data_IF_631555986788
#
_entry.id   IF_631555986788
#
_cell.length_a   1.000
_cell.length_b   1.000
_cell.length_c   1.000
_cell.angle_alpha   90.00
_cell.angle_beta   90.00
_cell.angle_gamma   90.00
#
_symmetry.space_group_name_H-M   'P 1'
#
loop_
_entity.id
_entity.type
_entity.pdbx_description
1 polymer ?
#
# COMPACT_ATOMS: atom_id res chain seq x y z
N UNK A 1 25.65 -22.87 -12.25
CA UNK A 1 25.34 -21.51 -11.76
C UNK A 1 24.40 -20.51 -12.91
N UNK A 2 23.31 -19.45 -12.54
CA UNK A 2 22.49 -19.29 -13.80
C UNK A 2 22.89 -17.38 -14.00
N UNK A 3 21.56 -17.15 -13.51
CA UNK A 3 21.58 -15.12 -13.83
C UNK A 3 22.48 -14.84 -12.24
N UNK A 4 22.85 -13.90 -13.66
CA UNK A 4 23.90 -13.26 -12.64
C UNK A 4 23.60 -11.45 -12.44
N UNK A 5 23.65 -10.85 -11.27
CA UNK A 5 23.58 -9.52 -11.08
C UNK A 5 24.91 -8.50 -11.26
N UNK A 6 25.84 -9.40 -11.52
CA UNK A 6 27.11 -8.37 -11.74
C UNK A 6 26.72 -7.21 -12.87
N UNK A 7 28.01 -6.24 -12.07
CA UNK A 7 27.95 -4.87 -13.71
C UNK A 7 29.11 -5.45 -14.82
N UNK A 8 29.94 -6.72 -14.88
CA UNK A 8 31.05 -6.56 -15.41
C UNK A 8 30.92 -7.27 -16.42
N UNK A 9 29.73 -7.92 -17.31
CA UNK A 9 29.68 -8.55 -18.19
C UNK A 9 28.93 -7.02 -19.22
N UNK A 10 28.36 -6.06 -18.35
CA UNK A 10 27.99 -4.78 -19.12
C UNK A 10 29.10 -3.89 -19.74
N UNK A 11 28.86 -3.49 -20.91
CA UNK A 11 30.17 -2.07 -20.86
C UNK A 11 30.17 -0.90 -19.69
N UNK A 12 31.66 -0.68 -20.10
CA UNK A 12 32.19 0.44 -19.49
C UNK A 12 30.93 1.71 -19.82
N UNK A 13 30.91 2.77 -18.58
CA UNK A 13 30.28 4.23 -19.55
C UNK A 13 30.78 4.84 -20.44
N UNK A 14 32.46 4.47 -20.78
CA UNK A 14 33.05 4.94 -22.31
C UNK A 14 32.71 4.09 -23.03
N UNK A 15 31.93 3.07 -23.36
CA UNK A 15 31.54 1.74 -23.71
C UNK A 15 32.49 0.63 -23.69
N UNK A 16 33.84 0.87 -23.51
CA UNK A 16 34.72 -0.20 -23.46
C UNK A 16 33.97 -1.55 -23.08
N UNK A 17 34.76 -2.53 -23.61
CA UNK A 17 34.40 -4.20 -23.66
C UNK A 17 35.06 -4.70 -22.54
N UNK A 18 34.69 -4.75 -21.06
CA UNK A 18 35.46 -4.95 -20.31
C UNK A 18 35.66 -7.08 -20.00
N UNK A 19 37.01 -6.99 -20.08
CA UNK A 19 37.67 -8.18 -20.00
C UNK A 19 37.16 -9.33 -18.62
N UNK A 20 37.16 -10.68 -19.47
CA UNK A 20 37.10 -11.41 -18.24
C UNK A 20 37.58 -12.14 -17.50
N UNK A 21 37.47 -11.20 -16.05
CA UNK A 21 38.71 -11.95 -14.59
C UNK A 21 38.23 -12.94 -13.96
N UNK A 22 37.27 -12.99 -13.78
CA UNK A 22 37.04 -14.04 -12.61
C UNK A 22 35.16 -14.81 -13.26
N UNK A 23 34.87 -16.09 -12.78
CA UNK A 23 33.96 -16.85 -12.76
C UNK A 23 32.87 -16.23 -11.72
N UNK A 24 31.60 -16.44 -11.95
CA UNK A 24 30.30 -16.11 -11.58
C UNK A 24 30.69 -16.39 -9.87
N UNK A 25 30.12 -15.63 -8.83
CA UNK A 25 29.71 -15.92 -7.70
C UNK A 25 29.05 -16.31 -6.94
N UNK A 26 28.31 -17.01 -5.80
CA UNK A 26 27.23 -17.52 -5.18
C UNK A 26 26.36 -16.17 -4.71
N UNK A 27 26.80 -15.37 -4.31
CA UNK A 27 26.60 -13.86 -3.78
C UNK A 27 25.96 -13.01 -4.84
N UNK A 28 26.52 -13.15 -6.07
CA UNK A 28 25.65 -12.38 -7.26
C UNK A 28 24.67 -12.70 -7.72
N UNK A 29 24.13 -14.11 -7.41
CA UNK A 29 23.10 -14.99 -8.29
C UNK A 29 21.79 -14.13 -8.33
N UNK A 30 20.89 -14.18 -9.53
CA UNK A 30 20.10 -13.60 -9.33
C UNK A 30 18.54 -15.18 -9.18
N UNK A 31 17.68 -15.07 -9.29
CA UNK A 31 16.52 -15.82 -9.48
C UNK A 31 15.23 -15.25 -10.86
N UNK A 32 14.75 -16.15 -11.21
CA UNK A 32 14.05 -16.33 -12.13
C UNK A 32 12.46 -15.29 -11.22
N UNK A 33 11.70 -14.32 -11.83
CA UNK A 33 10.76 -13.79 -11.03
C UNK A 33 9.68 -15.04 -10.96
N UNK A 34 8.95 -14.74 -10.04
CA UNK A 34 7.63 -15.04 -9.72
C UNK A 34 6.87 -15.14 -10.64
N UNK A 35 5.91 -13.80 -11.30
CA UNK A 35 4.72 -14.26 -12.03
C UNK A 35 3.71 -14.47 -11.77
N UNK A 36 3.38 -13.94 -10.03
CA UNK A 36 1.94 -14.47 -9.26
C UNK A 36 0.90 -14.34 -10.05
N UNK A 37 0.22 -15.30 -9.90
CA UNK A 37 -1.22 -15.12 -11.18
C UNK A 37 -2.86 -15.11 -10.14
N UNK A 38 -3.62 -14.75 -10.30
CA UNK A 38 -4.60 -14.87 -9.24
C UNK A 38 -5.26 -16.26 -9.68
N UNK A 39 -5.18 -16.83 -8.45
CA UNK A 39 -5.97 -18.21 -8.04
C UNK A 39 -5.49 -18.73 -6.58
N UNK A 40 -5.79 -20.32 -6.39
CA UNK A 40 -5.52 -20.96 -4.81
C UNK A 40 -4.55 -20.51 -4.67
N UNK A 41 -4.41 -20.27 -3.54
CA UNK A 41 -3.24 -19.62 -2.64
C UNK A 41 -1.46 -20.77 -2.90
N UNK A 42 -0.92 -20.85 -3.39
CA UNK A 42 0.13 -21.26 -3.25
C UNK A 42 1.71 -20.32 -3.27
N UNK A 43 2.43 -20.58 -2.28
CA UNK A 43 3.31 -20.31 -1.97
C UNK A 43 4.47 -20.97 -1.48
N UNK A 44 5.97 -21.18 -2.09
CA UNK A 44 6.95 -21.27 -2.21
C UNK A 44 7.97 -20.96 -1.64
N UNK A 45 8.30 -21.54 -0.25
CA UNK A 45 9.71 -21.23 0.29
C UNK A 45 10.89 -20.95 -0.41
N UNK A 46 11.89 -19.93 0.04
CA UNK A 46 13.53 -19.73 -0.80
C UNK A 46 14.08 -19.74 0.31
N UNK A 47 14.94 -20.56 0.19
CA UNK A 47 16.00 -19.84 1.14
C UNK A 47 17.26 -19.15 0.50
N UNK A 48 17.75 -18.20 1.47
CA UNK A 48 18.78 -17.16 0.67
C UNK A 48 19.84 -16.99 1.69
N UNK A 49 20.24 -16.19 1.39
CA UNK A 49 22.21 -16.14 2.26
C UNK A 49 21.62 -15.67 3.71
N UNK A 50 22.30 -16.01 4.76
CA UNK A 50 22.22 -15.79 6.09
C UNK A 50 21.33 -17.06 6.79
N UNK A 51 20.81 -17.68 6.15
CA UNK A 51 20.10 -18.58 6.55
C UNK A 51 18.11 -18.04 6.37
N UNK A 52 18.45 -16.95 6.15
CA UNK A 52 16.94 -16.23 5.96
C UNK A 52 16.26 -16.65 4.85
N UNK A 53 14.60 -17.15 4.64
CA UNK A 53 13.64 -16.85 3.94
C UNK A 53 13.02 -16.28 3.23
N UNK A 54 12.44 -16.47 2.45
CA UNK A 54 11.47 -15.62 1.13
C UNK A 54 10.22 -16.01 0.61
N UNK A 55 9.18 -16.06 1.01
CA UNK A 55 7.81 -16.28 0.39
C UNK A 55 7.66 -15.81 -1.00
N UNK A 56 7.50 -16.86 -1.94
CA UNK A 56 7.44 -16.61 -3.31
C UNK A 56 6.13 -16.76 -3.46
N UNK A 57 5.06 -15.91 -4.31
CA UNK A 57 3.39 -16.38 -4.39
C UNK A 57 3.80 -16.93 -5.73
N UNK A 58 3.26 -17.87 -6.01
CA UNK A 58 2.89 -18.15 -7.14
C UNK A 58 1.21 -17.85 -7.59
N UNK A 59 0.62 -17.97 -6.64
CA UNK A 59 -0.86 -17.67 -6.85
C UNK A 59 -2.00 -17.36 -5.76
N UNK A 60 -2.70 -16.38 -5.70
CA UNK A 60 -3.44 -16.03 -4.48
C UNK A 60 -4.79 -15.35 -5.51
N UNK A 61 -5.45 -15.52 -4.09
CA UNK A 61 -6.90 -15.27 -4.64
C UNK A 61 -7.41 -13.94 -3.64
N UNK A 62 -6.81 -13.95 -2.63
CA UNK A 62 -7.20 -13.09 -1.62
C UNK A 62 -5.92 -12.02 -1.20
N UNK A 63 -6.31 -10.59 -0.57
CA UNK A 63 -5.56 -10.12 -0.12
C UNK A 63 -6.02 -8.86 1.08
N UNK A 64 -4.95 -8.46 1.84
CA UNK A 64 -5.48 -7.18 3.25
C UNK A 64 -5.52 -6.12 2.24
N UNK A 65 -6.63 -5.18 2.48
CA UNK A 65 -6.83 -4.35 1.17
C UNK A 65 -7.17 -3.00 2.43
N UNK A 66 -6.59 -1.83 2.50
CA UNK A 66 -6.46 -0.53 3.59
C UNK A 66 -7.75 0.41 2.68
N UNK A 67 -9.23 0.88 3.68
CA UNK A 67 -9.79 1.80 3.31
C UNK A 67 -8.89 3.19 3.73
N UNK A 68 -8.23 4.37 3.18
CA UNK A 68 -7.66 5.17 3.85
C UNK A 68 -7.71 6.05 4.15
N UNK A 69 -9.27 6.62 3.92
CA UNK A 69 -10.21 7.41 4.68
C UNK A 69 -10.95 7.12 6.02
N UNK A 70 -10.92 6.04 5.56
CA UNK A 70 -11.92 5.24 7.36
C UNK A 70 -11.22 4.96 7.96
N UNK A 71 -9.80 4.63 7.61
CA UNK A 71 -8.89 3.62 8.39
C UNK A 71 -9.19 2.73 9.00
N UNK A 72 -9.45 1.93 7.84
CA UNK A 72 -10.43 0.13 8.13
C UNK A 72 -9.67 -0.91 6.86
N UNK A 73 -9.30 -1.72 7.29
CA UNK A 73 -8.64 -2.61 6.77
C UNK A 73 -9.19 -3.76 6.58
N UNK A 74 -9.41 -4.79 5.41
CA UNK A 74 -10.32 -6.26 5.45
C UNK A 74 -9.48 -6.49 4.29
N UNK A 75 -9.55 -7.76 4.51
CA UNK A 75 -9.59 -9.49 3.50
C UNK A 75 -10.29 -9.28 2.64
N UNK A 76 -10.04 -9.30 1.24
CA UNK A 76 -10.71 -9.11 0.31
C UNK A 76 -10.35 -10.20 -0.74
N UNK A 77 -11.21 -10.46 -2.14
CA UNK A 77 -11.21 -11.68 -3.16
C UNK A 77 -10.58 -10.41 -4.15
N UNK A 78 -9.59 -10.92 -4.95
CA UNK A 78 -8.83 -10.08 -6.21
C UNK A 78 -9.55 -11.02 -7.23
N UNK A 79 -10.22 -9.99 -8.05
CA UNK A 79 -11.39 -10.40 -9.33
C UNK A 79 -10.09 -10.66 -10.60
N UNK A 80 -9.55 -9.25 -10.46
CA UNK A 80 -8.98 -9.15 -12.13
C UNK A 80 -7.89 -7.92 -11.65
N UNK A 81 -6.84 -7.53 -12.50
CA UNK A 81 -5.72 -6.77 -13.08
C UNK A 81 -6.65 -5.84 -14.13
N UNK A 82 -6.48 -4.66 -13.64
CA UNK A 82 -7.20 -3.79 -14.59
C UNK A 82 -6.10 -2.50 -15.21
N UNK A 83 -5.22 -2.61 -14.52
CA UNK A 83 -4.34 -1.62 -15.21
C UNK A 83 -3.02 -1.89 -14.34
N UNK A 84 -1.87 -1.56 -15.27
CA UNK A 84 -0.31 -1.66 -14.16
C UNK A 84 0.44 -0.82 -15.69
N UNK A 85 1.17 0.41 -14.73
CA UNK A 85 2.33 1.61 -15.34
C UNK A 85 2.92 0.78 -16.01
N UNK A 86 3.87 -0.16 -15.65
CA UNK A 86 5.31 -0.13 -16.47
C UNK A 86 4.73 -1.85 -17.55
N UNK A 87 3.89 -1.96 -17.76
CA UNK A 87 3.63 -2.96 -18.78
C UNK A 87 2.35 -3.64 -18.94
N UNK A 88 1.60 -3.33 -20.12
CA UNK A 88 0.13 -3.62 -20.59
C UNK A 88 0.43 -5.63 -20.82
N UNK A 89 1.35 -6.16 -20.91
CA UNK A 89 1.01 -7.55 -20.97
C UNK A 89 0.50 -8.42 -19.52
N UNK A 90 0.97 -7.31 -18.33
CA UNK A 90 1.17 -7.99 -16.98
C UNK A 90 -0.75 -8.17 -16.73
N UNK A 91 -1.06 -7.58 -17.24
CA UNK A 91 -3.18 -6.86 -17.37
C UNK A 91 -3.60 -7.95 -18.19
N UNK A 92 -2.84 -8.27 -19.25
CA UNK A 92 -3.33 -9.46 -19.85
C UNK A 92 -3.47 -10.90 -19.54
N UNK A 93 -2.71 -10.77 -18.74
CA UNK A 93 -2.16 -12.27 -18.32
C UNK A 93 -2.69 -12.23 -16.74
N UNK A 94 -3.20 -11.55 -16.22
CA UNK A 94 -3.65 -11.05 -14.41
C UNK A 94 -2.22 -11.19 -13.45
N UNK A 95 -1.05 -10.39 -13.81
CA UNK A 95 -0.33 -10.78 -13.37
C UNK A 95 -0.22 -9.54 -11.99
N UNK A 96 0.02 -10.57 -10.70
CA UNK A 96 -0.15 -9.70 -9.37
C UNK A 96 1.56 -9.12 -9.17
N UNK A 97 1.67 -7.66 -9.21
CA UNK A 97 3.15 -7.35 -8.73
C UNK A 97 2.65 -6.04 -7.82
N UNK A 98 4.03 -5.03 -7.59
CA UNK A 98 3.78 -3.95 -6.75
C UNK A 98 3.28 -3.06 -8.07
N UNK A 99 2.19 -2.20 -7.57
CA UNK A 99 1.82 -0.91 -8.21
C UNK A 99 0.82 -1.35 -9.22
N UNK A 100 0.16 -2.55 -9.17
CA UNK A 100 -1.10 -3.18 -10.28
C UNK A 100 -2.14 -2.63 -9.33
N UNK A 101 -2.96 -1.99 -10.08
CA UNK A 101 -4.22 -1.71 -10.14
C UNK A 101 -5.26 -3.37 -10.16
N UNK A 102 -5.78 -3.08 -9.08
CA UNK A 102 -7.01 -4.42 -9.19
C UNK A 102 -7.98 -4.00 -8.97
N UNK A 103 -8.53 -5.04 -9.55
CA UNK A 103 -10.46 -5.09 -9.11
C UNK A 103 -10.68 -5.82 -7.59
N UNK A 104 -11.17 -5.42 -6.74
CA UNK A 104 -11.64 -6.58 -5.41
C UNK A 104 -12.74 -6.16 -5.39
N UNK A 105 -13.46 -7.25 -4.11
CA UNK A 105 -14.74 -7.57 -3.87
C UNK A 105 -14.98 -6.24 -2.70
N UNK A 106 -16.14 -5.48 -2.92
CA UNK A 106 -16.77 -4.59 -2.51
C UNK A 106 -17.23 -4.96 -1.25
N UNK A 107 -17.84 -6.26 -1.04
CA UNK A 107 -18.37 -6.72 0.29
C UNK A 107 -17.76 -7.12 1.77
N UNK A 108 -16.72 -6.97 1.82
CA UNK A 108 -16.61 -6.88 3.03
C UNK A 108 -16.24 -5.34 3.45
N UNK A 109 -16.27 -4.35 3.03
CA UNK A 109 -16.09 -2.80 2.77
C UNK A 109 -17.88 -2.33 3.20
N UNK A 110 -18.81 -2.88 2.15
CA UNK A 110 -19.70 -2.66 2.44
C UNK A 110 -21.08 -3.19 3.52
N UNK A 111 -20.58 -4.26 4.05
CA UNK A 111 -20.86 -4.96 5.17
C UNK A 111 -20.31 -3.98 6.55
N UNK A 112 -19.32 -3.37 6.16
CA UNK A 112 -18.05 -2.95 7.61
C UNK A 112 -19.40 -1.64 8.00
N UNK A 113 -19.41 -0.79 6.52
CA UNK A 113 -19.84 0.73 6.62
C UNK A 113 -21.28 1.03 6.94
N UNK A 114 -21.91 -0.17 6.78
CA UNK A 114 -24.12 -0.51 7.16
C UNK A 114 -23.44 -0.60 8.64
N UNK A 115 -22.69 -1.69 9.01
CA UNK A 115 -22.28 -1.64 10.37
C UNK A 115 -21.74 -0.42 11.52
N UNK A 116 -21.12 0.51 10.81
CA UNK A 116 -20.77 1.64 11.19
C UNK A 116 -21.63 2.85 10.96
N UNK A 117 -21.78 3.12 10.46
CA UNK A 117 -22.78 4.43 10.05
C UNK A 117 -24.47 4.16 9.92
N UNK A 118 -24.62 2.82 10.13
CA UNK A 118 -26.30 2.87 9.91
C UNK A 118 -26.72 3.05 8.94
N UNK A 119 -26.09 3.32 7.44
CA UNK A 119 -26.38 3.81 6.07
C UNK A 119 -26.18 2.63 5.28
N UNK A 120 -26.80 2.74 3.83
CA UNK A 120 -26.23 1.32 2.90
C UNK A 120 -25.75 2.58 1.98
N UNK A 121 -24.57 1.68 1.43
CA UNK A 121 -24.24 2.25 -0.16
C UNK A 121 -23.98 1.13 -0.95
N UNK A 122 -24.41 2.08 -2.02
CA UNK A 122 -24.56 1.22 -3.48
C UNK A 122 -25.54 0.48 -3.11
N UNK A 123 -26.86 0.80 -3.02
CA UNK A 123 -27.85 0.31 -3.21
C UNK A 123 -28.25 0.95 -4.87
N UNK A 124 -28.45 0.23 -5.99
CA UNK A 124 -29.26 1.07 -7.15
C UNK A 124 -30.48 1.47 -6.80
N UNK A 125 -30.71 2.90 -6.60
CA UNK A 125 -32.15 3.19 -6.15
C UNK A 125 -33.32 2.69 -6.71
N UNK A 126 -33.28 1.45 -7.65
CA UNK A 126 -34.49 0.81 -7.20
C UNK A 126 -34.87 -0.15 -6.99
N UNK A 127 -33.98 -0.96 -6.04
CA UNK A 127 -33.92 -2.23 -5.12
C UNK A 127 -33.58 -1.79 -4.22
N UNK A 128 -34.97 -0.88 -3.29
CA UNK A 128 -35.24 -1.25 -1.94
C UNK A 128 -35.49 -2.72 -1.77
N UNK A 129 -34.71 -3.64 -1.64
CA UNK A 129 -34.61 -4.79 -0.92
C UNK A 129 -35.28 -4.74 0.88
N UNK A 130 -35.97 -5.75 1.01
CA UNK A 130 -36.26 -5.65 2.86
C UNK A 130 -35.40 -5.97 3.40
N UNK A 131 -34.36 -5.36 4.13
CA UNK A 131 -33.38 -5.92 4.80
C UNK A 131 -33.90 -5.65 6.03
N UNK A 132 -34.32 -6.90 7.17
CA UNK A 132 -35.12 -6.63 8.51
C UNK A 132 -34.59 -5.35 9.54
N UNK A 133 -35.27 -4.41 9.23
CA UNK A 133 -34.45 -2.97 10.61
C UNK A 133 -34.17 -3.68 11.62
N UNK A 134 -33.36 -4.62 11.73
CA UNK A 134 -33.19 -4.74 13.65
C UNK A 134 -33.22 -3.83 14.48
N UNK A 135 -34.04 -3.68 15.08
CA UNK A 135 -34.31 -2.44 16.38
C UNK A 135 -33.21 -2.56 16.71
N UNK A 136 -32.21 -1.60 16.57
CA UNK A 136 -31.24 -1.53 17.57
C UNK A 136 -31.77 0.09 18.80
N UNK A 137 -30.60 -0.15 19.64
CA UNK A 137 -31.03 0.57 20.93
C UNK A 137 -30.72 2.08 20.26
N UNK A 138 -31.49 3.27 21.23
CA UNK A 138 -31.03 4.50 20.51
C UNK A 138 -30.01 5.20 20.91
N UNK A 139 -29.20 4.57 21.74
CA UNK A 139 -27.77 5.11 21.77
C UNK A 139 -27.29 4.90 20.76
N UNK A 140 -27.11 4.05 20.76
CA UNK A 140 -26.23 3.01 18.94
C UNK A 140 -27.40 4.70 17.82
N UNK A 141 -28.25 4.21 17.49
CA UNK A 141 -28.72 4.80 16.24
C UNK A 141 -28.58 6.49 16.25
N UNK A 142 -28.50 7.18 17.38
CA UNK A 142 -27.68 8.80 18.28
C UNK A 142 -25.59 8.62 17.72
N UNK A 143 -25.12 7.49 17.73
CA UNK A 143 -23.62 7.14 17.70
C UNK A 143 -23.79 7.31 16.37
N UNK A 144 -24.55 6.73 15.37
CA UNK A 144 -24.44 6.43 14.17
C UNK A 144 -24.21 7.38 13.26
N UNK A 145 -25.43 8.31 13.91
CA UNK A 145 -26.12 9.21 13.25
C UNK A 145 -24.56 10.52 13.00
N UNK A 146 -24.51 10.84 14.14
CA UNK A 146 -23.45 11.73 14.64
C UNK A 146 -21.72 11.38 13.87
N UNK A 147 -21.29 10.33 13.44
CA UNK A 147 -20.41 9.64 12.64
C UNK A 147 -20.85 9.60 11.58
N UNK A 148 -22.11 9.59 11.20
CA UNK A 148 -22.16 9.82 9.82
C UNK A 148 -22.11 11.11 8.93
N UNK A 149 -22.54 12.42 10.18
CA UNK A 149 -22.34 13.40 9.98
C UNK A 149 -20.93 14.17 10.21
N UNK A 150 -20.12 13.48 10.50
CA UNK A 150 -18.53 13.95 10.45
C UNK A 150 -17.45 13.42 9.42
N UNK A 151 -18.06 12.00 9.39
CA UNK A 151 -17.46 11.56 7.75
C UNK A 151 -18.06 10.46 6.98
N UNK A 152 -19.47 10.25 7.42
CA UNK A 152 -20.16 9.47 6.52
C UNK A 152 -20.04 9.82 5.20
N UNK A 153 -19.94 10.66 4.45
CA UNK A 153 -20.37 11.22 2.96
C UNK A 153 -18.84 11.02 2.44
N UNK A 154 -19.23 9.51 1.37
CA UNK A 154 -18.63 9.48 0.70
C UNK A 154 -18.47 9.95 -0.92
N UNK A 155 -17.21 9.81 -1.12
CA UNK A 155 -17.11 10.42 -3.02
C UNK A 155 -17.85 9.71 -4.26
N UNK A 156 -18.41 10.37 -4.84
CA UNK A 156 -19.56 9.82 -5.59
C UNK A 156 -18.88 9.05 -6.79
N UNK A 157 -17.80 9.04 -7.02
CA UNK A 157 -16.60 7.65 -7.85
C UNK A 157 -16.50 6.09 -7.01
N UNK A 158 -16.59 6.43 -6.19
CA UNK A 158 -16.19 5.39 -5.10
C UNK A 158 -17.55 4.83 -4.53
N UNK A 159 -19.15 5.75 -4.63
CA UNK A 159 -20.06 4.75 -4.73
C UNK A 159 -20.31 4.18 -5.69
N UNK A 160 -20.12 4.66 -7.04
CA UNK A 160 -20.49 4.16 -8.41
C UNK A 160 -19.78 2.65 -8.28
N UNK A 161 -18.55 2.93 -7.45
CA UNK A 161 -17.88 1.59 -7.56
C UNK A 161 -18.38 0.63 -6.47
N UNK A 162 -19.27 0.75 -5.48
CA UNK A 162 -20.16 0.02 -4.31
C UNK A 162 -21.08 -0.69 -5.14
N UNK A 163 -21.70 0.32 -6.30
CA UNK A 163 -22.79 -0.45 -7.09
C UNK A 163 -22.11 -1.33 -8.13
N UNK A 164 -21.41 -0.94 -8.57
CA UNK A 164 -20.94 -2.30 -9.53
C UNK A 164 -20.68 -3.28 -8.33
N UNK A 165 -20.17 -3.30 -7.20
CA UNK A 165 -19.77 -4.41 -6.09
C UNK A 165 -18.30 -4.54 -6.12
N UNK A 166 -17.69 -3.73 -6.94
CA UNK A 166 -16.05 -3.94 -7.19
C UNK A 166 -15.76 -2.79 -7.48
N UNK A 167 -14.30 -2.65 -6.25
CA UNK A 167 -13.69 -1.61 -5.93
C UNK A 167 -12.20 -1.53 -6.77
N UNK A 168 -11.56 -0.73 -7.01
CA UNK A 168 -10.30 -0.35 -7.43
C UNK A 168 -9.47 -0.20 -6.58
N UNK A 169 -8.81 -0.77 -6.53
CA UNK A 169 -7.41 -0.62 -5.79
C UNK A 169 -6.06 -1.08 -6.07
N UNK A 170 -4.76 -0.40 -5.33
CA UNK A 170 -3.70 -0.69 -6.00
C UNK A 170 -2.63 -1.33 -4.81
N UNK A 171 -1.96 -2.63 -5.53
CA UNK A 171 -1.16 -3.21 -4.57
C UNK A 171 -0.36 -2.94 -4.17
N UNK A 172 0.25 -2.56 -3.05
CA UNK A 172 1.53 -1.67 -1.90
C UNK A 172 2.43 -3.21 -1.87
N UNK A 173 1.78 -3.91 -1.93
CA UNK A 173 2.99 -5.06 -1.25
C UNK A 173 3.75 -5.84 -2.91
N UNK A 174 5.25 -6.41 -2.33
CA UNK A 174 5.54 -7.37 -3.46
C UNK A 174 5.35 -8.96 -3.31
N UNK A 175 4.46 -9.16 -3.47
CA UNK A 175 4.15 -10.56 -3.54
C UNK A 175 5.38 -11.97 -4.01
N UNK A 176 6.15 -11.23 -4.75
CA UNK A 176 7.19 -12.42 -4.94
C UNK A 176 8.45 -12.05 -3.55
N UNK A 177 8.03 -11.03 -2.80
CA UNK A 177 9.47 -10.93 -1.71
C UNK A 177 9.05 -11.16 -0.51
N UNK A 178 7.53 -10.51 -0.23
CA UNK A 178 7.38 -10.41 0.97
C UNK A 178 6.75 -11.67 1.82
N UNK A 179 7.19 -11.24 3.18
CA UNK A 179 6.32 -12.08 4.55
C UNK A 179 5.40 -12.28 4.86
N UNK A 180 4.76 -11.23 4.61
CA UNK A 180 3.37 -10.93 4.66
C UNK A 180 2.49 -9.87 3.33
N UNK A 181 1.05 -10.12 3.87
CA UNK A 181 0.17 -9.15 2.19
C UNK A 181 -0.01 -7.60 3.03
N UNK A 182 0.26 -6.74 2.75
CA UNK A 182 -0.29 -6.24 3.06
C UNK A 182 -0.68 -4.65 2.07
N UNK A 183 -1.80 -4.39 1.38
CA UNK A 183 -1.80 -3.14 0.27
C UNK A 183 -2.14 -1.73 0.84
N UNK A 184 -1.75 -0.72 1.25
CA UNK A 184 -1.98 0.45 1.55
C UNK A 184 -2.79 0.81 0.33
N UNK A 185 -3.83 1.87 0.74
CA UNK A 185 -4.48 2.51 -0.72
C UNK A 185 -3.56 3.78 -0.51
N UNK A 186 -3.55 4.55 -1.61
CA UNK A 186 -2.44 5.89 -1.92
C UNK A 186 -3.11 6.86 -1.39
N UNK A 187 -2.95 7.27 -0.54
CA UNK A 187 -2.04 8.39 0.31
C UNK A 187 -1.35 8.72 1.32
N UNK A 188 -0.13 9.37 0.74
CA UNK A 188 0.90 8.64 1.09
C UNK A 188 1.23 10.41 2.38
N UNK A 189 0.93 10.72 3.33
CA UNK A 189 2.21 11.95 3.86
C UNK A 189 2.46 11.62 5.31
N UNK A 190 3.40 11.83 5.94
CA UNK A 190 4.23 12.01 7.43
C UNK A 190 3.55 10.86 8.83
N UNK A 191 3.68 10.15 8.82
CA UNK A 191 4.43 9.49 9.97
C UNK A 191 5.72 10.32 10.59
N UNK A 192 5.58 11.15 11.44
CA UNK A 192 6.48 11.39 12.31
C UNK A 192 5.76 11.51 13.99
N UNK A 193 5.78 10.31 14.69
CA UNK A 193 4.94 10.67 16.57
C UNK A 193 6.40 10.14 17.22
N UNK A 194 6.76 11.13 17.64
CA UNK A 194 7.20 11.21 18.96
C UNK A 194 6.48 10.94 20.10
N UNK A 195 5.83 9.75 20.56
CA UNK A 195 4.82 9.72 21.77
C UNK A 195 6.27 8.99 22.64
N UNK A 196 6.25 10.02 23.70
CA UNK A 196 6.61 9.77 25.06
C UNK A 196 6.53 8.47 25.67
N UNK A 197 7.73 7.76 26.27
CA UNK A 197 7.67 6.88 27.29
C UNK A 197 8.31 6.74 28.63
N UNK A 198 7.00 6.48 29.23
CA UNK A 198 6.89 6.72 30.94
C UNK A 198 7.98 5.46 30.99
N UNK A 199 8.78 6.09 32.04
CA UNK A 199 9.86 4.79 32.73
C UNK A 199 9.90 5.23 34.18
N UNK A 200 9.10 4.14 35.15
CA UNK A 200 9.31 4.36 36.34
C UNK A 200 10.53 4.30 36.99
N UNK A 201 10.92 4.87 37.78
CA UNK A 201 12.44 5.02 38.67
C UNK A 201 12.02 4.14 39.44
N UNK A 202 13.19 3.05 39.64
CA UNK A 202 13.31 2.66 41.35
C UNK A 202 14.92 3.64 41.55
N UNK A 203 14.32 4.02 42.39
CA UNK A 203 16.09 4.33 43.39
C UNK A 203 17.09 3.70 43.79
N UNK A 204 18.01 3.74 43.15
CA UNK A 204 19.70 3.04 44.06
C UNK A 204 20.17 4.59 44.21
N UNK A 205 20.99 4.66 45.82
CA UNK A 205 22.13 5.37 45.69
C UNK A 205 23.34 5.51 45.45
N UNK A 206 24.39 6.27 44.95
CA UNK A 206 25.53 6.10 45.07
C UNK A 206 25.68 7.87 44.98
N UNK A 207 27.00 8.03 45.73
CA UNK A 207 27.51 9.64 45.94
C UNK A 207 28.36 9.71 45.16
N UNK A 208 28.29 11.37 45.37
CA UNK A 208 28.82 13.05 45.13
C UNK A 208 30.23 12.90 44.07
N UNK A 209 30.65 14.51 44.13
CA UNK A 209 30.57 15.09 42.83
C UNK A 209 32.39 15.56 43.04
N UNK A 210 32.90 16.04 41.89
CA UNK A 210 33.83 16.65 41.27
C UNK A 210 34.03 17.02 39.92
N UNK A 211 33.70 17.96 39.11
CA UNK A 211 34.06 19.49 39.38
C UNK A 211 34.10 19.86 37.91
N UNK A 212 34.12 21.32 37.92
CA UNK A 212 33.61 22.09 36.87
C UNK A 212 34.87 22.41 35.47
N UNK A 213 34.23 22.44 34.15
CA UNK A 213 35.35 22.59 33.21
C UNK A 213 34.10 23.29 31.93
N UNK A 214 33.99 24.81 32.04
CA UNK A 214 32.97 25.33 31.06
C UNK A 214 34.10 25.53 29.94
N UNK A 215 33.83 25.21 28.81
CA UNK A 215 33.83 25.91 27.74
C UNK A 215 32.91 25.72 26.32
N UNK A 216 32.12 27.07 26.35
CA UNK A 216 30.88 27.51 25.00
C UNK A 216 31.94 28.35 24.26
N UNK A 217 31.47 27.71 22.93
CA UNK A 217 31.39 28.05 21.65
C UNK A 217 29.89 28.11 21.06
N UNK A 218 29.03 28.66 21.38
CA UNK A 218 28.50 30.14 20.60
C UNK A 218 27.20 29.49 18.98
N UNK A 219 26.02 29.39 19.15
CA UNK A 219 25.26 29.16 18.26
C UNK A 219 25.26 30.58 17.44
N UNK A 220 25.81 30.56 16.26
CA UNK A 220 24.62 31.27 15.11
C UNK A 220 24.60 30.68 13.75
N UNK A 221 23.97 30.79 13.04
CA UNK A 221 23.57 30.23 11.83
C UNK A 221 23.03 29.08 10.99
N UNK A 222 21.97 28.97 10.71
CA UNK A 222 21.23 29.22 9.68
C UNK A 222 19.72 28.45 9.20
N UNK A 223 18.51 29.62 9.23
CA UNK A 223 17.51 28.61 8.94
C UNK A 223 16.89 30.20 7.42
N UNK A 224 16.36 29.78 6.80
CA UNK A 224 15.86 29.93 5.50
C UNK A 224 16.68 29.94 4.32
N UNK A 225 16.25 29.05 3.85
CA UNK A 225 15.88 29.11 2.36
C UNK A 225 16.55 28.11 1.37
N UNK A 226 14.65 27.44 0.45
CA UNK A 226 14.56 27.91 -0.35
C UNK A 226 13.02 27.04 -0.78
N UNK A 227 12.50 27.99 -1.25
CA UNK A 227 11.19 28.07 -2.14
C UNK A 227 10.98 27.25 -3.21
N UNK A 228 9.64 26.39 -2.87
CA UNK A 228 9.06 26.17 -4.35
C UNK A 228 9.68 25.93 -6.12
N UNK A 229 9.79 24.97 -6.31
CA UNK A 229 9.07 24.97 -7.93
C UNK A 229 8.77 23.89 -8.17
N UNK A 230 7.47 23.90 -7.99
CA UNK A 230 6.25 22.89 -8.72
C UNK A 230 5.98 23.69 -9.89
N UNK A 231 6.02 23.09 -11.00
CA UNK A 231 4.60 23.40 -12.78
C UNK A 231 3.57 23.08 -12.63
N UNK A 232 2.72 24.09 -11.96
CA UNK A 232 1.23 24.65 -12.71
C UNK A 232 1.00 24.26 -13.89
N UNK A 233 -0.65 23.69 -13.68
CA UNK A 233 -1.19 23.76 -15.52
C UNK A 233 -1.29 21.67 -16.03
N UNK A 234 -2.02 21.56 -14.91
CA UNK A 234 -2.65 20.27 -15.93
C UNK A 234 -4.25 20.34 -15.91
N UNK A 235 -4.80 21.13 -15.99
CA UNK A 235 -6.01 21.61 -17.13
C UNK A 235 -6.00 21.17 -18.32
N UNK A 236 -6.78 20.69 -19.05
CA UNK A 236 -7.28 20.33 -20.44
C UNK A 236 -6.24 19.11 -20.62
N UNK A 237 -7.47 18.03 -20.69
CA UNK A 237 -8.04 17.08 -21.84
C UNK A 237 -8.98 16.89 -21.82
N UNK A 238 -10.15 17.72 -22.21
CA UNK A 238 -11.29 17.91 -22.88
C UNK A 238 -10.89 16.47 -23.74
N UNK A 239 -11.78 15.58 -23.26
CA UNK A 239 -12.76 14.20 -24.05
C UNK A 239 -13.72 14.73 -24.74
N UNK A 240 -13.95 15.24 -25.80
CA UNK A 240 -14.50 15.58 -26.83
C UNK A 240 -15.09 14.10 -27.42
N UNK A 241 -16.73 14.33 -27.59
CA UNK A 241 -17.57 13.37 -28.36
C UNK A 241 -16.67 13.01 -28.94
N UNK A 242 -16.61 11.52 -29.67
CA UNK A 242 -17.56 10.91 -30.95
C UNK A 242 -18.22 10.16 -31.30
N UNK A 243 -19.20 10.56 -31.42
CA UNK A 243 -20.53 9.44 -32.11
C UNK A 243 -19.84 8.69 -32.64
N UNK A 244 -20.98 7.37 -32.79
CA UNK A 244 -21.27 6.15 -34.16
C UNK A 244 -20.45 6.63 -35.26
N UNK A 245 -19.64 5.14 -35.57
CA UNK A 245 -20.00 4.41 -36.53
C UNK A 245 -19.73 3.03 -36.28
#
# INVERSE_FOLDING_TARGET
>A
MGISRDSRHKRSATGAKRAFYRKKRAFEKGRQPANTRIGTKRIHLVRTRGGNQKFRALRLESGNFSWGSEGISRKTRVLGVAFHPSNNELVRTNTLTRSAVVQIDAAPFRQWYEAHYGHSIGRRRQQKTDAPEEKKSNSVTKKQAARFADHGKVEGSIERQFESGRLYAVVASRPARAVVWTATSSRVRSWLSTSVLSASKRKTKREKPYGWGRMGWSLHGWLSEFQLCLPENFHDLGIHEMQCL
#
